data_IF_299943079113
#
_entry.id   IF_299943079113
#
_cell.length_a   1.000
_cell.length_b   1.000
_cell.length_c   1.000
_cell.angle_alpha   90.00
_cell.angle_beta   90.00
_cell.angle_gamma   90.00
#
_symmetry.space_group_name_H-M   'P 1'
#
loop_
_entity.id
_entity.type
_entity.pdbx_description
1 polymer ?
#
# COMPACT_ATOMS: atom_id res chain seq x y z
N UNK A 1 -1.58 -13.34 -17.09
CA UNK A 1 -1.89 -13.36 -15.69
C UNK A 1 -3.29 -13.59 -15.67
N UNK A 2 -3.62 -14.15 -14.29
CA UNK A 2 -5.07 -14.92 -14.00
C UNK A 2 -4.89 -14.56 -12.44
N UNK A 3 -6.08 -13.88 -12.07
CA UNK A 3 -6.61 -13.54 -10.76
C UNK A 3 -7.48 -14.53 -9.93
N UNK A 4 -7.54 -15.60 -9.45
CA UNK A 4 -9.75 -15.75 -9.41
C UNK A 4 -9.73 -16.31 -7.84
N UNK A 5 -11.07 -16.10 -7.55
CA UNK A 5 -11.10 -16.65 -6.01
C UNK A 5 -11.03 -17.79 -5.70
N UNK A 6 -11.14 -18.51 -4.75
CA UNK A 6 -11.20 -19.88 -4.42
C UNK A 6 -12.68 -20.48 -5.07
N UNK A 7 -13.75 -19.66 -5.39
CA UNK A 7 -14.67 -20.45 -6.01
C UNK A 7 -14.50 -19.92 -7.44
N UNK A 8 -13.72 -19.86 -7.51
CA UNK A 8 -13.26 -19.70 -9.38
C UNK A 8 -13.40 -18.46 -9.99
N UNK A 9 -14.23 -17.49 -9.57
CA UNK A 9 -14.26 -15.86 -10.21
C UNK A 9 -13.05 -15.49 -10.23
N UNK A 10 -12.97 -15.11 -11.29
CA UNK A 10 -11.91 -14.42 -12.31
C UNK A 10 -12.02 -13.04 -11.61
N UNK A 11 -11.11 -12.40 -11.09
CA UNK A 11 -10.93 -11.16 -10.23
C UNK A 11 -9.87 -10.36 -11.53
N UNK A 12 -9.22 -10.90 -11.75
CA UNK A 12 -8.08 -10.12 -12.90
C UNK A 12 -7.67 -11.18 -13.97
N UNK A 13 -7.34 -10.93 -15.40
CA UNK A 13 -7.04 -11.39 -16.30
C UNK A 13 -6.18 -10.21 -17.37
N UNK A 14 -5.14 -10.54 -17.23
CA UNK A 14 -4.38 -9.40 -18.05
C UNK A 14 -3.32 -10.23 -19.10
N UNK A 15 -2.91 -9.94 -19.89
CA UNK A 15 -1.63 -10.73 -20.69
C UNK A 15 -0.43 -9.50 -20.25
N UNK A 16 0.68 -9.88 -19.75
CA UNK A 16 1.60 -9.43 -18.76
C UNK A 16 3.05 -9.74 -20.25
N UNK A 17 3.66 -8.64 -20.63
CA UNK A 17 4.68 -8.23 -21.39
C UNK A 17 6.03 -9.12 -20.84
N UNK A 18 6.68 -9.67 -21.46
CA UNK A 18 8.28 -10.39 -20.78
C UNK A 18 8.96 -9.12 -19.89
N UNK A 19 8.72 -8.91 -18.88
CA UNK A 19 9.39 -8.27 -17.61
C UNK A 19 9.27 -8.59 -16.09
N UNK A 20 10.93 -8.29 -15.33
CA UNK A 20 11.31 -8.69 -14.63
C UNK A 20 10.08 -8.39 -13.27
N UNK A 21 9.28 -7.78 -13.50
CA UNK A 21 8.18 -7.72 -12.69
C UNK A 21 6.88 -7.06 -13.32
N UNK A 22 5.59 -7.22 -12.51
CA UNK A 22 4.51 -6.81 -12.87
C UNK A 22 3.44 -6.71 -11.39
N UNK A 23 2.88 -4.84 -11.35
CA UNK A 23 2.24 -4.56 -10.60
C UNK A 23 1.11 -4.31 -10.59
N UNK A 24 0.01 -4.99 -9.96
CA UNK A 24 -1.20 -4.56 -9.78
C UNK A 24 -2.24 -4.39 -8.74
N UNK A 25 -2.81 -2.92 -9.04
CA UNK A 25 -3.37 -1.93 -7.63
C UNK A 25 -4.59 -3.02 -7.99
N UNK A 26 -5.70 -2.76 -6.70
CA UNK A 26 -6.80 -3.35 -5.94
C UNK A 26 -7.39 -2.66 -7.09
N UNK A 27 -7.51 -1.30 -7.90
CA UNK A 27 -8.71 -0.52 -9.00
C UNK A 27 -8.27 -1.26 -10.33
N UNK A 28 -7.75 -2.27 -10.46
CA UNK A 28 -7.57 -3.01 -12.04
C UNK A 28 -8.13 -4.37 -11.39
N UNK A 29 -8.71 -4.61 -10.59
CA UNK A 29 -9.59 -5.93 -10.30
C UNK A 29 -11.49 -5.40 -10.91
N UNK A 30 -11.08 -6.62 -11.74
CA UNK A 30 -13.19 -6.54 -12.39
C UNK A 30 -13.91 -7.02 -11.23
N UNK A 31 -13.96 -6.84 -9.62
CA UNK A 31 -15.05 -6.85 -8.75
C UNK A 31 -14.45 -6.63 -7.63
N UNK A 32 -14.91 -6.19 -6.36
CA UNK A 32 -14.36 -5.92 -4.80
C UNK A 32 -13.89 -7.36 -4.93
N UNK A 33 -12.94 -6.78 -4.18
CA UNK A 33 -11.83 -8.42 -3.39
C UNK A 33 -12.27 -8.33 -2.01
N UNK A 34 -12.70 -9.98 -1.41
CA UNK A 34 -12.69 -9.92 0.08
C UNK A 34 -11.53 -10.57 0.38
N UNK A 35 -11.07 -10.63 1.91
CA UNK A 35 -10.30 -11.62 2.60
C UNK A 35 -10.72 -13.22 2.42
N UNK A 36 -9.31 -13.67 1.94
CA UNK A 36 -9.61 -14.92 1.18
C UNK A 36 -8.11 -15.39 0.77
N UNK A 37 -8.71 -16.17 0.25
CA UNK A 37 -7.73 -17.43 -0.66
C UNK A 37 -7.81 -17.07 -2.02
N UNK A 38 -6.40 -16.72 -2.54
CA UNK A 38 -6.47 -16.41 -4.24
C UNK A 38 -5.89 -17.20 -4.29
N UNK A 39 -6.41 -17.60 -6.40
CA UNK A 39 -5.51 -18.36 -7.10
C UNK A 39 -4.87 -17.34 -8.26
N UNK A 40 -3.26 -16.95 -7.99
CA UNK A 40 -2.24 -16.62 -9.03
C UNK A 40 -1.90 -17.45 -9.69
N UNK A 41 -2.33 -17.40 -11.11
CA UNK A 41 -1.64 -17.85 -12.37
C UNK A 41 -1.02 -17.59 -13.45
N UNK A 42 0.45 -17.53 -13.33
CA UNK A 42 1.13 -16.84 -14.14
C UNK A 42 1.41 -18.11 -14.86
N UNK A 43 1.12 -18.07 -16.73
CA UNK A 43 1.97 -19.02 -17.89
C UNK A 43 1.19 -20.63 -17.07
N UNK A 44 2.20 -21.68 -16.45
CA UNK A 44 1.56 -22.79 -16.47
C UNK A 44 2.16 -22.95 -14.61
N UNK A 45 2.01 -21.70 -14.15
CA UNK A 45 2.56 -21.86 -12.64
C UNK A 45 1.41 -21.23 -12.14
N UNK A 46 1.13 -21.98 -10.71
CA UNK A 46 -0.42 -21.85 -10.10
C UNK A 46 0.35 -21.82 -9.10
N UNK A 47 -0.38 -20.45 -7.93
CA UNK A 47 -0.09 -20.21 -6.40
C UNK A 47 -0.79 -19.71 -5.91
N UNK A 48 -0.83 -20.30 -4.43
CA UNK A 48 -2.19 -19.64 -3.33
C UNK A 48 -1.33 -18.03 -2.86
N UNK A 49 -2.83 -17.65 -2.92
CA UNK A 49 -2.31 -15.96 -2.05
C UNK A 49 -2.73 -15.75 -1.22
N UNK A 50 -2.78 -15.50 -0.01
CA UNK A 50 -3.82 -14.95 0.87
C UNK A 50 -3.51 -13.57 1.38
N UNK A 51 -5.04 -12.71 1.06
CA UNK A 51 -5.42 -11.78 0.91
C UNK A 51 -6.20 -11.64 2.38
N UNK A 52 -5.41 -10.39 3.09
CA UNK A 52 -6.14 -10.44 4.64
C UNK A 52 -7.11 -9.12 3.97
N UNK A 53 -8.05 -9.42 5.23
CA UNK A 53 -8.69 -8.06 5.20
C UNK A 53 -8.50 -6.85 5.28
N UNK A 54 -9.08 -5.25 5.00
CA UNK A 54 -8.68 -4.37 5.42
C UNK A 54 -8.55 -4.23 6.82
N UNK A 55 -7.51 -3.50 7.30
CA UNK A 55 -7.22 -3.55 8.97
C UNK A 55 -8.62 -2.27 9.63
N UNK A 56 -9.42 -2.46 10.35
CA UNK A 56 -10.51 -1.73 10.72
C UNK A 56 -10.26 -0.70 11.59
N UNK A 57 -8.64 -0.69 12.00
CA UNK A 57 -8.10 0.27 12.75
C UNK A 57 -7.24 1.01 12.06
N UNK A 58 -7.27 2.71 12.07
CA UNK A 58 -6.30 3.59 11.72
C UNK A 58 -5.12 3.14 11.55
N UNK A 59 -4.70 3.61 10.82
CA UNK A 59 -3.24 3.55 10.81
C UNK A 59 -2.66 5.06 10.80
N UNK A 60 -3.34 5.60 10.08
CA UNK A 60 -3.27 7.18 10.39
C UNK A 60 -4.21 7.53 11.05
N UNK A 61 -3.64 8.72 12.14
CA UNK A 61 -4.75 9.11 13.07
C UNK A 61 -4.06 10.99 12.61
N UNK A 62 -5.36 11.69 12.81
CA UNK A 62 -5.31 13.17 12.62
C UNK A 62 -6.25 13.56 13.67
N UNK A 63 -5.12 14.20 14.78
CA UNK A 63 -5.70 15.01 16.20
C UNK A 63 -5.71 16.36 16.01
N UNK A 64 -5.52 17.49 15.00
CA UNK A 64 -5.48 18.42 14.41
C UNK A 64 -5.28 18.50 12.43
N UNK A 65 -5.20 19.83 12.60
CA UNK A 65 -5.00 20.56 10.79
C UNK A 65 -3.50 20.12 10.56
N UNK A 66 -2.88 19.93 11.38
CA UNK A 66 -1.31 19.91 11.71
C UNK A 66 -0.66 18.52 11.85
N UNK A 67 -1.50 18.40 12.91
CA UNK A 67 -0.55 16.75 13.53
C UNK A 67 -1.41 15.39 13.17
N UNK A 68 -0.39 14.87 12.78
CA UNK A 68 -0.66 13.39 12.05
C UNK A 68 0.16 12.59 12.85
N UNK A 69 -0.67 11.06 13.42
CA UNK A 69 -0.02 10.34 14.56
C UNK A 69 0.45 9.20 13.38
N UNK A 70 1.02 8.78 13.47
CA UNK A 70 1.48 7.30 13.22
C UNK A 70 1.46 5.93 13.49
N UNK A 71 0.32 4.82 13.28
CA UNK A 71 0.22 3.55 13.97
C UNK A 71 0.59 2.80 13.31
N UNK A 72 1.54 1.57 13.04
CA UNK A 72 1.86 0.58 12.90
C UNK A 72 1.40 -0.48 12.47
N UNK A 73 1.09 -1.09 11.78
CA UNK A 73 0.00 -2.24 11.74
C UNK A 73 1.28 -3.25 12.45
N UNK A 74 0.58 -4.46 13.00
CA UNK A 74 0.82 -5.52 13.55
C UNK A 74 1.83 -5.93 12.53
N UNK A 75 3.06 -6.53 12.90
CA UNK A 75 3.60 -7.71 11.29
C UNK A 75 3.19 -8.81 11.89
N UNK A 76 2.41 -9.70 11.62
CA UNK A 76 2.20 -11.45 11.81
C UNK A 76 3.34 -11.74 11.70
N UNK A 77 4.41 -11.92 10.68
CA UNK A 77 5.29 -12.89 10.07
C UNK A 77 6.65 -12.14 9.97
N UNK A 78 7.59 -13.28 10.26
CA UNK A 78 9.29 -12.48 10.20
C UNK A 78 9.51 -11.74 8.53
N UNK A 79 8.65 -12.13 7.36
CA UNK A 79 8.72 -11.84 6.20
C UNK A 79 8.01 -10.75 6.22
N UNK A 80 6.96 -9.66 7.10
CA UNK A 80 6.28 -8.75 6.96
C UNK A 80 7.31 -7.44 7.18
N UNK A 81 7.23 -5.95 6.32
CA UNK A 81 7.38 -5.26 6.92
C UNK A 81 6.33 -3.82 6.77
N UNK A 82 6.45 -2.81 7.43
CA UNK A 82 5.31 -1.33 7.53
C UNK A 82 6.62 -0.17 7.82
N UNK A 83 6.36 0.52 6.62
CA UNK A 83 7.12 1.73 6.16
C UNK A 83 5.67 3.03 6.73
N UNK A 84 6.38 4.09 6.64
CA UNK A 84 5.34 5.10 6.56
C UNK A 84 6.33 5.99 5.04
N UNK A 85 5.46 6.69 4.43
CA UNK A 85 6.09 7.67 3.62
C UNK A 85 5.48 9.05 3.74
N UNK A 86 5.94 10.03 4.06
CA UNK A 86 5.81 11.40 3.89
C UNK A 86 5.81 11.60 2.19
N UNK A 87 5.31 12.82 2.11
CA UNK A 87 5.05 13.31 0.60
C UNK A 87 4.92 14.89 0.60
N UNK A 88 5.45 16.05 0.38
CA UNK A 88 4.95 17.35 -0.10
C UNK A 88 4.48 17.22 -1.59
N UNK A 89 4.10 18.05 -1.56
CA UNK A 89 3.44 18.44 -2.97
C UNK A 89 2.78 20.11 -3.20
N UNK A 90 2.94 20.96 -4.25
CA UNK A 90 2.70 21.99 -4.52
C UNK A 90 1.23 22.11 -5.05
N UNK A 91 0.68 23.05 -4.93
CA UNK A 91 0.05 23.58 -5.54
C UNK A 91 -1.22 23.01 -6.79
N UNK A 92 -0.44 21.91 -8.00
CA UNK A 92 -0.09 21.63 -8.95
C UNK A 92 -0.48 20.06 -8.81
N UNK A 93 -0.24 19.71 -7.53
CA UNK A 93 0.28 18.33 -7.15
C UNK A 93 1.53 17.87 -7.58
N UNK A 94 2.68 18.34 -7.72
CA UNK A 94 4.11 18.19 -8.18
C UNK A 94 4.36 17.92 -6.88
N UNK A 95 5.22 16.47 -7.07
CA UNK A 95 6.10 16.17 -5.85
C UNK A 95 7.63 16.75 -6.16
N UNK A 96 7.38 18.02 -4.28
CA UNK A 96 8.77 18.18 -3.95
C UNK A 96 9.85 17.86 -3.22
N UNK A 97 8.99 16.80 -2.36
CA UNK A 97 9.64 15.76 -1.11
C UNK A 97 8.90 14.65 -1.19
N UNK A 98 10.04 13.70 -0.91
CA UNK A 98 9.36 12.46 0.02
C UNK A 98 10.32 12.12 0.62
N UNK A 99 10.21 11.36 1.88
CA UNK A 99 10.85 10.68 2.85
C UNK A 99 9.66 9.63 3.55
N UNK A 100 10.90 8.81 3.52
CA UNK A 100 10.87 7.34 3.86
C UNK A 100 10.87 7.11 5.23
N UNK A 101 9.97 6.23 6.42
CA UNK A 101 10.73 6.27 7.70
C UNK A 101 10.30 4.57 8.18
N UNK A 102 10.95 3.60 8.26
CA UNK A 102 10.26 2.12 8.91
C UNK A 102 9.93 2.65 10.21
N UNK A 103 9.23 1.18 10.55
CA UNK A 103 8.61 1.19 12.00
C UNK A 103 9.73 1.32 12.90
N UNK A 104 11.34 0.88 13.00
CA UNK A 104 11.81 1.29 13.87
C UNK A 104 12.94 2.48 14.60
N UNK A 105 12.19 3.79 13.39
CA UNK A 105 12.57 5.02 13.53
C UNK A 105 11.68 5.86 13.83
N UNK A 106 11.60 5.91 15.29
CA UNK A 106 10.64 7.58 15.30
C UNK A 106 9.90 8.76 14.51
N UNK A 107 9.26 8.72 14.19
CA UNK A 107 9.20 9.61 12.81
C UNK A 107 9.02 10.82 12.82
N UNK A 108 9.99 11.78 13.70
CA UNK A 108 9.37 13.04 13.65
C UNK A 108 8.85 14.08 12.04
N UNK A 109 7.69 14.49 11.88
CA UNK A 109 7.38 14.73 10.67
C UNK A 109 8.05 15.51 10.17
N UNK A 110 8.64 15.09 8.88
CA UNK A 110 9.54 16.07 8.14
C UNK A 110 9.04 17.56 7.96
N UNK A 111 10.38 18.59 8.05
CA UNK A 111 10.02 19.75 7.59
C UNK A 111 9.35 20.02 5.78
N UNK A 112 8.24 20.65 6.27
CA UNK A 112 7.46 20.73 4.99
C UNK A 112 8.40 21.81 3.87
N UNK A 113 8.79 21.68 2.66
CA UNK A 113 9.18 22.52 1.81
C UNK A 113 8.37 23.81 1.91
N UNK A 114 8.87 24.86 1.74
CA UNK A 114 7.97 26.79 1.95
C UNK A 114 7.30 26.54 0.76
N UNK A 115 7.31 26.25 -0.74
CA UNK A 115 6.62 25.92 -1.81
C UNK A 115 5.18 24.61 -1.73
N UNK A 116 5.73 23.89 -0.51
CA UNK A 116 4.27 22.61 -0.34
C UNK A 116 3.03 22.99 0.04
N UNK A 117 1.78 22.64 -0.62
CA UNK A 117 0.78 23.21 -0.38
C UNK A 117 -0.03 21.83 0.11
N UNK A 118 0.35 20.84 -0.17
CA UNK A 118 -0.28 19.19 0.23
C UNK A 118 0.84 18.60 0.78
N UNK A 119 0.41 17.89 2.01
CA UNK A 119 1.32 16.63 2.51
C UNK A 119 0.41 15.26 2.71
N UNK A 120 0.75 14.60 1.99
CA UNK A 120 0.25 13.13 2.01
C UNK A 120 1.27 12.29 3.20
N UNK A 121 0.42 11.67 4.08
CA UNK A 121 1.37 10.85 4.56
C UNK A 121 0.48 8.93 4.48
N UNK A 122 1.46 7.96 3.81
CA UNK A 122 1.32 6.92 3.51
C UNK A 122 1.21 5.86 4.52
N UNK A 123 1.19 5.18 5.13
CA UNK A 123 1.79 3.83 5.84
C UNK A 123 1.09 2.69 5.23
N UNK A 124 2.32 1.89 4.83
CA UNK A 124 2.68 0.61 4.27
C UNK A 124 2.62 -0.62 4.46
N UNK A 125 2.16 -1.63 4.70
CA UNK A 125 2.30 -3.06 5.41
C UNK A 125 2.56 -3.86 4.06
N UNK A 126 3.88 -4.60 3.83
CA UNK A 126 4.47 -5.43 3.07
C UNK A 126 4.58 -7.08 3.65
N UNK A 127 4.28 -8.03 3.03
CA UNK A 127 4.43 -8.70 3.42
C UNK A 127 4.83 -10.48 1.74
N UNK A 128 5.32 -10.57 2.12
CA UNK A 128 6.31 -12.15 0.70
C UNK A 128 5.33 -12.94 0.81
N UNK A 129 4.85 -13.56 -0.16
CA UNK A 129 4.24 -15.13 -0.16
C UNK A 129 4.91 -15.56 -1.30
N UNK A 130 5.84 -15.91 -1.06
CA UNK A 130 6.97 -16.79 -2.10
C UNK A 130 7.83 -15.59 -2.86
N UNK A 131 7.53 -15.74 -3.75
CA UNK A 131 8.11 -14.40 -5.01
C UNK A 131 7.04 -12.81 -5.01
N UNK A 132 6.03 -13.19 -4.39
CA UNK A 132 4.77 -12.25 -4.69
C UNK A 132 4.94 -11.49 -3.32
N UNK A 133 5.47 -10.25 -3.35
CA UNK A 133 4.70 -8.98 -2.77
C UNK A 133 3.25 -8.39 -2.58
N UNK A 134 2.62 -8.71 -1.40
CA UNK A 134 1.61 -7.94 -1.05
C UNK A 134 1.09 -6.81 -0.46
N UNK A 135 0.56 -5.99 -0.58
CA UNK A 135 0.93 -4.49 0.48
C UNK A 135 -0.87 -3.81 0.27
N UNK A 136 -0.95 -3.43 1.43
CA UNK A 136 -1.63 -2.88 1.93
C UNK A 136 -1.78 -1.68 2.44
N UNK A 137 -2.00 -0.43 2.04
CA UNK A 137 -1.91 1.23 2.33
C UNK A 137 -3.15 1.65 2.77
N UNK A 138 -2.85 2.25 3.87
CA UNK A 138 -3.60 3.70 4.29
C UNK A 138 -2.94 5.02 3.85
N UNK A 139 -3.26 5.94 3.22
CA UNK A 139 -2.66 7.07 2.61
C UNK A 139 -4.34 8.40 3.44
N UNK A 140 -3.70 9.24 3.88
CA UNK A 140 -4.70 10.66 4.24
C UNK A 140 -3.23 11.57 3.51
N UNK A 141 -3.99 12.48 2.71
CA UNK A 141 -3.83 13.70 2.49
C UNK A 141 -4.03 15.10 2.65
N UNK A 142 -3.66 16.39 2.87
CA UNK A 142 -4.64 16.77 3.77
C UNK A 142 -3.66 18.50 3.01
N UNK A 143 -4.53 19.21 3.44
CA UNK A 143 -3.33 20.62 2.58
C UNK A 143 -2.41 21.15 3.88
N UNK A 144 -1.58 22.25 3.57
CA UNK A 144 -0.77 22.97 4.47
C UNK A 144 -1.63 24.43 4.43
N UNK A 145 -1.72 25.01 6.04
CA UNK A 145 -1.76 25.99 6.14
C UNK A 145 -0.80 27.26 5.91
#
# INVERSE_FOLDING_TARGET
MRLASSQGATLLAAELAPADYAEVESRDLLSPYAAGVYWLTLGEQRMALLISAPSSTPWIEQSSAADLTIRFPATPSGCASSLARWQFFDQNFTLLHSQTVNRDQHPAPPIAPSQARWRSLSVIQSEYQGTIRVEQMQRLTIPID
#
